data_IF_559243965582
#
_entry.id   IF_559243965582
#
_cell.length_a   1.000
_cell.length_b   1.000
_cell.length_c   1.000
_cell.angle_alpha   90.00
_cell.angle_beta   90.00
_cell.angle_gamma   90.00
#
_symmetry.space_group_name_H-M   'P 1'
#
loop_
_entity.id
_entity.type
_entity.pdbx_description
1 polymer ?
#
# COMPACT_ATOMS: atom_id res chain seq x y z
N UNK A 1 15.51 10.40 24.82
CA UNK A 1 14.90 10.63 23.70
C UNK A 1 14.87 11.49 22.74
N UNK A 2 15.64 11.58 21.78
CA UNK A 2 16.21 13.01 21.13
C UNK A 2 15.21 13.02 19.31
N UNK A 3 14.91 14.06 18.99
CA UNK A 3 14.17 14.06 17.76
C UNK A 3 15.02 15.64 16.55
N UNK A 4 14.87 15.51 15.42
CA UNK A 4 14.72 16.29 15.02
C UNK A 4 14.31 17.20 14.04
N UNK A 5 13.75 17.88 13.29
CA UNK A 5 12.18 18.70 12.75
C UNK A 5 13.16 18.50 11.59
N UNK A 6 12.45 17.84 10.80
CA UNK A 6 13.07 17.64 9.28
C UNK A 6 13.05 18.95 8.30
N UNK A 7 12.52 20.04 8.86
CA UNK A 7 12.74 21.50 7.70
C UNK A 7 13.47 22.30 8.50
N UNK A 8 13.36 22.21 9.77
CA UNK A 8 14.84 23.58 10.35
C UNK A 8 15.86 22.46 10.91
N UNK A 9 15.74 21.48 11.02
CA UNK A 9 17.02 21.03 11.74
C UNK A 9 17.12 21.02 13.46
N UNK A 10 15.94 21.61 14.05
CA UNK A 10 15.59 22.27 15.35
C UNK A 10 16.02 20.64 16.19
N UNK A 11 16.68 20.61 17.06
CA UNK A 11 16.59 19.62 17.83
C UNK A 11 16.09 19.63 19.59
N UNK A 12 15.32 18.40 19.82
CA UNK A 12 14.31 18.30 20.65
C UNK A 12 15.25 17.04 21.99
N UNK A 13 14.60 17.11 23.14
CA UNK A 13 15.08 16.08 23.70
C UNK A 13 14.33 16.11 25.24
N UNK A 14 13.96 14.78 25.20
CA UNK A 14 12.55 15.08 26.20
C UNK A 14 13.19 13.13 27.05
N UNK A 15 12.54 13.38 28.43
CA UNK A 15 13.13 12.02 29.35
C UNK A 15 11.44 11.73 29.62
N UNK A 16 11.19 10.00 29.89
CA UNK A 16 10.25 9.31 29.64
C UNK A 16 10.23 8.23 30.46
N UNK A 17 8.70 8.10 31.04
CA UNK A 17 8.78 6.61 31.90
C UNK A 17 8.68 5.20 31.62
N UNK A 18 8.41 5.33 30.11
CA UNK A 18 8.09 4.54 29.08
C UNK A 18 8.09 4.96 27.52
N UNK A 19 8.61 4.29 26.57
CA UNK A 19 8.15 4.00 25.35
C UNK A 19 7.89 3.08 24.07
N UNK A 20 7.20 3.76 23.19
CA UNK A 20 6.51 2.86 22.09
C UNK A 20 7.02 2.64 21.22
N UNK A 21 8.00 1.73 20.52
CA UNK A 21 7.90 1.75 18.55
C UNK A 21 7.03 1.46 17.92
N UNK A 22 6.27 2.71 17.53
CA UNK A 22 4.70 2.24 16.71
C UNK A 22 5.15 2.89 14.85
N UNK A 23 6.45 2.45 14.63
CA UNK A 23 7.16 3.45 13.11
C UNK A 23 6.64 2.21 12.25
N UNK A 24 5.51 1.19 12.41
CA UNK A 24 5.09 0.32 10.85
C UNK A 24 6.39 -0.33 10.32
N UNK A 25 6.10 0.11 8.98
CA UNK A 25 7.20 -0.81 8.36
C UNK A 25 9.07 0.03 8.65
N UNK A 26 8.81 0.57 9.58
CA UNK A 26 10.64 1.37 9.79
C UNK A 26 10.14 0.47 11.69
N UNK A 27 9.84 -0.53 11.80
CA UNK A 27 9.72 -0.97 13.37
C UNK A 27 10.91 -1.62 13.76
N UNK A 28 11.61 -2.22 13.02
CA UNK A 28 12.78 -3.05 13.15
C UNK A 28 14.08 -1.78 12.73
N UNK A 29 13.86 -0.94 11.43
CA UNK A 29 15.23 -0.44 11.53
C UNK A 29 14.87 0.96 12.86
N UNK A 30 14.01 1.40 13.58
CA UNK A 30 14.45 2.35 14.86
C UNK A 30 14.73 0.93 15.69
N UNK A 31 14.48 0.02 15.78
CA UNK A 31 15.42 -0.83 16.85
C UNK A 31 16.86 -0.87 16.40
N UNK A 32 16.84 -1.32 15.38
CA UNK A 32 18.70 -1.33 14.43
C UNK A 32 19.30 0.14 15.21
N UNK A 33 19.03 0.79 13.96
CA UNK A 33 19.58 2.30 14.27
C UNK A 33 18.94 3.50 15.20
N UNK A 34 17.99 3.30 15.48
CA UNK A 34 17.42 4.10 16.91
C UNK A 34 17.49 4.07 17.76
N UNK A 35 17.80 2.80 17.98
CA UNK A 35 17.86 2.30 19.45
C UNK A 35 19.42 1.14 19.83
N UNK A 36 19.47 1.09 18.95
CA UNK A 36 20.66 -0.01 18.65
C UNK A 36 20.34 -0.72 19.65
N UNK A 37 19.33 -1.86 19.68
CA UNK A 37 18.91 -2.98 20.63
C UNK A 37 18.61 -3.84 19.53
N UNK A 38 18.49 -5.09 19.32
CA UNK A 38 18.09 -6.50 19.00
C UNK A 38 16.64 -6.36 19.22
N UNK A 39 15.82 -6.24 17.55
CA UNK A 39 14.80 -6.80 17.90
C UNK A 39 13.80 -8.02 17.72
N UNK A 40 12.77 -7.84 18.60
CA UNK A 40 12.60 -9.06 18.83
C UNK A 40 12.11 -10.23 17.85
N UNK A 41 11.45 -9.80 16.70
CA UNK A 41 10.96 -10.26 15.36
C UNK A 41 11.67 -9.81 14.29
N UNK A 42 11.60 -10.45 13.10
CA UNK A 42 11.80 -9.49 11.51
C UNK A 42 10.44 -8.93 11.04
N UNK A 43 10.48 -8.17 10.44
CA UNK A 43 9.57 -8.03 9.57
C UNK A 43 9.19 -8.50 8.17
N UNK A 44 8.37 -8.78 7.54
CA UNK A 44 8.38 -8.83 6.14
C UNK A 44 7.34 -8.00 5.58
N UNK A 45 7.73 -6.73 4.36
CA UNK A 45 7.31 -5.82 4.09
C UNK A 45 6.46 -6.88 2.67
N UNK A 46 5.48 -6.57 2.34
CA UNK A 46 4.73 -6.70 1.54
C UNK A 46 3.95 -5.76 0.82
N UNK A 47 4.51 -5.41 -0.13
CA UNK A 47 3.76 -4.10 -1.02
C UNK A 47 2.75 -4.96 -1.90
N UNK A 48 1.34 -3.86 -1.79
CA UNK A 48 0.41 -4.57 -1.96
C UNK A 48 -0.37 -2.34 -3.29
N UNK A 49 -0.74 -2.89 -4.25
CA UNK A 49 -0.92 -1.81 -5.15
C UNK A 49 -2.60 -1.41 -5.09
N UNK A 50 -3.22 -0.38 -5.80
CA UNK A 50 -4.69 0.04 -6.19
C UNK A 50 -4.21 0.41 -7.42
N UNK A 51 -5.22 0.26 -8.26
CA UNK A 51 -5.12 1.15 -9.27
C UNK A 51 -6.50 2.06 -9.53
N UNK A 52 -7.23 3.33 -9.60
CA UNK A 52 -8.02 3.95 -9.67
C UNK A 52 -8.45 4.48 -11.04
N UNK A 53 -9.77 4.04 -11.88
CA UNK A 53 -10.61 4.32 -12.93
C UNK A 53 -12.04 5.51 -12.71
N UNK A 54 -11.86 5.85 -13.98
CA UNK A 54 -13.79 6.39 -13.96
C UNK A 54 -14.62 5.11 -13.72
N UNK A 55 -15.45 5.38 -12.73
CA UNK A 55 -16.27 4.39 -11.98
C UNK A 55 -16.79 3.28 -12.86
N UNK A 56 -16.90 2.05 -13.29
CA UNK A 56 -17.18 0.97 -13.75
C UNK A 56 -18.33 0.90 -14.20
N UNK A 57 -19.64 0.99 -12.83
CA UNK A 57 -20.63 0.87 -12.98
C UNK A 57 -21.28 1.85 -12.30
N UNK A 58 -22.61 1.80 -12.45
CA UNK A 58 -23.30 2.71 -11.80
C UNK A 58 -23.93 2.01 -10.17
N UNK A 59 -23.59 0.93 -9.81
CA UNK A 59 -23.86 0.18 -8.95
C UNK A 59 -23.54 0.86 -7.25
N UNK A 60 -24.27 0.99 -6.74
CA UNK A 60 -23.31 1.68 -5.00
C UNK A 60 -22.63 -0.34 -4.60
N UNK A 61 -22.84 -1.08 -4.80
CA UNK A 61 -21.82 -2.28 -4.16
C UNK A 61 -20.81 -2.63 -4.51
N UNK A 62 -19.77 -2.80 -3.89
CA UNK A 62 -18.29 -3.31 -4.14
C UNK A 62 -18.57 -5.05 -4.88
N UNK A 63 -17.18 -5.13 -5.25
CA UNK A 63 -17.22 -6.29 -6.07
C UNK A 63 -15.99 -7.40 -4.92
N UNK A 64 -16.16 -8.29 -4.85
CA UNK A 64 -14.95 -9.18 -4.34
C UNK A 64 -14.54 -10.17 -5.39
N UNK A 65 -13.39 -10.37 -6.18
CA UNK A 65 -13.15 -10.95 -7.45
C UNK A 65 -12.42 -12.60 -6.97
N UNK A 66 -12.57 -13.65 -7.36
CA UNK A 66 -11.62 -14.46 -7.34
C UNK A 66 -10.91 -14.54 -8.39
N UNK A 67 -9.42 -14.59 -7.91
CA UNK A 67 -8.71 -14.65 -8.84
C UNK A 67 -8.09 -16.19 -9.59
N UNK A 68 -7.63 -16.64 -10.18
CA UNK A 68 -7.12 -17.82 -10.93
C UNK A 68 -6.16 -18.52 -9.52
N UNK A 69 -5.03 -17.44 -9.13
CA UNK A 69 -3.88 -17.82 -8.01
C UNK A 69 -4.57 -17.69 -6.77
N UNK A 70 -6.10 -17.98 -6.74
CA UNK A 70 -6.84 -17.73 -5.29
C UNK A 70 -6.67 -16.77 -4.34
N UNK A 71 -6.13 -15.60 -4.68
CA UNK A 71 -6.47 -14.25 -4.05
C UNK A 71 -7.53 -13.94 -4.48
N UNK A 72 -8.07 -12.65 -3.43
CA UNK A 72 -8.93 -12.09 -4.27
C UNK A 72 -8.65 -10.65 -4.37
N UNK A 73 -9.40 -9.89 -5.48
CA UNK A 73 -9.56 -8.33 -5.84
C UNK A 73 -10.65 -7.79 -5.68
N UNK A 74 -10.67 -6.69 -5.22
CA UNK A 74 -12.01 -5.76 -4.56
C UNK A 74 -11.97 -4.80 -5.69
N UNK A 75 -13.40 -4.38 -6.18
CA UNK A 75 -13.60 -2.91 -7.09
C UNK A 75 -14.60 -2.34 -6.38
N UNK A 76 -14.03 -1.51 -6.17
CA UNK A 76 -14.70 -0.22 -4.31
C UNK A 76 -15.65 0.74 -5.89
N UNK A 77 -16.61 1.19 -5.94
CA UNK A 77 -17.03 2.58 -6.14
C UNK A 77 -16.41 3.29 -4.74
N UNK A 78 -16.16 4.62 -5.30
CA UNK A 78 -15.16 5.55 -4.63
C UNK A 78 -15.68 7.22 -5.29
N UNK A 79 -15.82 7.84 -3.94
CA UNK A 79 -15.87 9.35 -4.07
C UNK A 79 -17.22 9.29 -5.10
N UNK A 80 -18.23 8.79 -5.39
CA UNK A 80 -19.19 8.41 -6.34
C UNK A 80 -18.70 8.61 -7.96
N UNK A 81 -17.13 9.15 -8.57
CA UNK A 81 -16.78 9.21 -9.54
C UNK A 81 -16.07 8.08 -10.01
N UNK A 82 -15.75 7.21 -9.21
CA UNK A 82 -14.28 6.76 -9.40
C UNK A 82 -14.56 4.83 -8.88
N UNK A 83 -13.97 4.28 -9.63
CA UNK A 83 -13.75 2.54 -8.89
C UNK A 83 -11.90 2.30 -8.41
N UNK A 84 -11.84 1.77 -6.89
CA UNK A 84 -10.57 1.58 -7.00
C UNK A 84 -10.07 -0.20 -7.30
N UNK A 85 -9.65 -0.68 -7.78
CA UNK A 85 -9.15 -1.94 -8.08
C UNK A 85 -7.94 -2.28 -7.75
N UNK A 86 -7.87 -3.63 -6.17
CA UNK A 86 -6.81 -3.93 -5.56
C UNK A 86 -7.29 -4.92 -4.85
N UNK A 87 -6.25 -5.52 -4.43
CA UNK A 87 -4.83 -5.30 -4.23
C UNK A 87 -4.26 -6.44 -4.27
N UNK A 88 -2.41 -6.30 -4.77
CA UNK A 88 -1.33 -7.18 -4.90
C UNK A 88 -1.06 -6.99 -3.12
N UNK A 89 0.11 -8.50 -3.93
CA UNK A 89 0.59 -9.07 -2.73
C UNK A 89 2.57 -9.00 -3.08
N UNK A 90 3.02 -8.70 -3.28
CA UNK A 90 4.68 -8.51 -3.69
C UNK A 90 5.43 -7.99 -2.55
N UNK A 91 6.68 -9.05 -2.62
CA UNK A 91 7.77 -9.41 -1.39
C UNK A 91 8.48 -8.01 -1.95
N UNK A 92 8.76 -7.24 -1.02
CA UNK A 92 9.27 -5.74 -1.06
C UNK A 92 10.90 -6.23 -0.32
N UNK A 93 11.50 -4.80 -0.67
CA UNK A 93 13.06 -4.16 0.03
C UNK A 93 13.29 -3.56 -0.72
N UNK A 94 13.63 -2.08 0.39
CA UNK A 94 14.19 -0.89 0.05
C UNK A 94 13.20 -0.43 1.00
N UNK A 95 13.08 1.38 0.84
CA UNK A 95 12.81 2.49 1.45
C UNK A 95 10.83 2.00 1.49
N UNK A 96 10.54 1.86 2.53
CA UNK A 96 8.94 2.02 2.53
C UNK A 96 8.30 3.27 2.02
N UNK A 97 9.20 4.94 1.74
CA UNK A 97 8.88 5.60 1.40
C UNK A 97 8.91 5.95 -0.33
N UNK A 98 9.77 5.06 -1.18
CA UNK A 98 9.98 4.99 -2.50
C UNK A 98 9.02 3.40 -3.25
N UNK A 99 7.96 3.30 -2.39
CA UNK A 99 6.89 1.85 -2.69
C UNK A 99 6.29 2.73 -3.52
N UNK A 100 6.04 2.31 -5.03
CA UNK A 100 5.22 2.60 -6.02
C UNK A 100 5.03 0.88 -6.97
N UNK A 101 3.48 1.15 -7.70
CA UNK A 101 3.28 0.42 -8.67
C UNK A 101 4.07 0.21 -9.35
N UNK A 102 4.10 -1.42 -9.90
CA UNK A 102 5.07 -1.77 -11.23
C UNK A 102 3.87 -2.10 -11.95
N UNK A 103 4.33 -2.32 -12.78
CA UNK A 103 3.50 -2.55 -14.62
C UNK A 103 3.46 -3.94 -13.93
N UNK A 104 3.43 -5.02 -13.68
CA UNK A 104 3.14 -6.52 -13.40
C UNK A 104 2.10 -6.41 -12.82
N UNK A 105 1.78 -5.47 -11.65
CA UNK A 105 0.85 -5.27 -10.84
C UNK A 105 -0.62 -4.69 -11.60
N UNK A 106 -0.23 -3.39 -12.27
CA UNK A 106 -1.32 -3.01 -13.43
C UNK A 106 -1.85 -3.94 -13.88
N UNK A 107 -0.94 -5.05 -14.72
CA UNK A 107 -0.98 -6.02 -15.90
C UNK A 107 -2.30 -6.82 -15.17
N UNK A 108 -1.61 -7.42 -13.58
CA UNK A 108 -2.56 -8.18 -12.92
C UNK A 108 -4.23 -7.99 -12.41
N UNK A 109 -3.81 -7.04 -12.04
CA UNK A 109 -5.00 -6.06 -11.90
C UNK A 109 -6.08 -5.85 -12.55
N UNK A 110 -5.68 -5.49 -13.69
CA UNK A 110 -6.49 -5.20 -15.13
C UNK A 110 -7.41 -6.32 -15.70
N UNK A 111 -6.24 -7.55 -15.65
CA UNK A 111 -6.36 -8.73 -15.85
C UNK A 111 -7.38 -9.25 -15.03
N UNK A 112 -7.36 -9.35 -13.69
CA UNK A 112 -8.60 -10.05 -13.17
C UNK A 112 -10.11 -9.45 -13.14
N UNK A 113 -9.74 -8.05 -13.41
CA UNK A 113 -11.19 -7.28 -13.42
C UNK A 113 -11.94 -7.06 -15.47
N UNK A 114 -11.15 -7.35 -16.11
CA UNK A 114 -11.66 -8.00 -17.11
C UNK A 114 -11.79 -9.45 -17.86
N UNK A 115 -11.27 -10.34 -16.99
CA UNK A 115 -12.29 -11.57 -16.68
C UNK A 115 -13.62 -11.41 -16.41
N UNK A 116 -13.54 -10.59 -15.24
CA UNK A 116 -14.83 -10.48 -14.59
C UNK A 116 -15.93 -9.74 -15.04
N UNK A 117 -15.80 -8.59 -16.23
CA UNK A 117 -16.34 -7.39 -15.79
C UNK A 117 -16.53 -7.51 -17.76
N UNK A 118 -18.28 -7.08 -18.39
CA UNK A 118 -18.22 -7.10 -19.90
C UNK A 118 -17.37 -5.15 -20.01
N UNK A 119 -17.52 -4.43 -19.54
CA UNK A 119 -16.95 -2.97 -19.88
C UNK A 119 -15.21 -3.59 -19.41
N UNK A 120 -14.57 -3.57 -20.82
CA UNK A 120 -13.64 -3.48 -21.06
C UNK A 120 -12.31 -2.32 -20.17
N UNK A 121 -11.05 -2.40 -19.51
CA UNK A 121 -10.52 -1.70 -18.81
C UNK A 121 -8.95 -1.21 -19.74
N UNK A 122 -8.32 -1.00 -20.04
CA UNK A 122 -6.88 -0.59 -20.35
C UNK A 122 -6.38 0.02 -19.92
N UNK A 123 -4.73 0.06 -19.66
CA UNK A 123 -4.20 0.81 -19.12
C UNK A 123 -4.19 2.85 -18.93
N UNK A 124 -4.78 2.90 -19.80
CA UNK A 124 -5.19 4.57 -20.46
C UNK A 124 -6.69 5.13 -19.44
N UNK A 125 -7.39 4.00 -19.29
CA UNK A 125 -8.46 4.43 -18.27
C UNK A 125 -7.69 4.40 -16.60
N UNK A 126 -6.19 4.44 -16.56
CA UNK A 126 -5.92 5.05 -15.29
C UNK A 126 -5.95 6.03 -15.18
N UNK A 127 -6.20 6.78 -13.93
CA UNK A 127 -6.13 8.08 -13.52
C UNK A 127 -5.51 8.17 -12.75
N UNK A 128 -5.18 6.92 -11.45
CA UNK A 128 -4.25 7.50 -10.57
C UNK A 128 -4.03 5.83 -10.04
N UNK A 129 -3.20 5.80 -9.11
CA UNK A 129 -2.20 4.72 -8.50
C UNK A 129 -1.51 4.98 -6.89
#
# INVERSE_FOLDING_TARGET
MEAEDIDTGKKYTWQARGLVNATGPWVKQFFDDGMHLPSPYGIRLIKGSHIVVPRVHTQKQAYILQNEDKRIVFVIPWMDEFSIIGTTDVEYKGDPKAVKIEESEINYLLKVYNTHFKKQLSRDDIVWT
#
